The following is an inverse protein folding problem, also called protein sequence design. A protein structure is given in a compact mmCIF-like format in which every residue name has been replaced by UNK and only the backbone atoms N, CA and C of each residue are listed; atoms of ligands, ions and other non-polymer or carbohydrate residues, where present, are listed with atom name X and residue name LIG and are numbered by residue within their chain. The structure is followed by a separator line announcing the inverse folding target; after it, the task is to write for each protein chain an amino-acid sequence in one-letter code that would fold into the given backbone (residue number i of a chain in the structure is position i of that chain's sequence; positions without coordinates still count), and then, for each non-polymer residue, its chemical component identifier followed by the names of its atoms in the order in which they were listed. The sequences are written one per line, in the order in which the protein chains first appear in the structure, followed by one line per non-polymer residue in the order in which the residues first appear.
data_IF_431354068488
#
_entry.id   IF_431354068488
#
_cell.length_a   1.000
_cell.length_b   1.000
_cell.length_c   1.000
_cell.angle_alpha   90.00
_cell.angle_beta   90.00
_cell.angle_gamma   90.00
#
_symmetry.space_group_name_H-M   'P 1'
#
loop_
_entity.id
_entity.type
_entity.pdbx_description
1 polymer ?
#
# COMPACT_ATOMS: atom_id res chain seq x y z
N UNK A 1 -3.38 -8.47 -11.11
CA UNK A 1 -3.14 -6.78 -11.03
C UNK A 1 -3.17 -6.03 -9.58
N UNK A 2 -2.70 -6.07 -8.71
CA UNK A 2 -3.00 -5.21 -7.30
C UNK A 2 -2.30 -3.90 -7.36
N UNK A 3 -3.60 -2.92 -7.17
CA UNK A 3 -2.77 -1.62 -7.25
C UNK A 3 -2.17 -0.80 -5.71
N UNK A 4 -0.88 -0.27 -5.28
CA UNK A 4 -0.96 -0.04 -3.79
C UNK A 4 -0.19 1.45 -4.01
N UNK A 5 -1.15 2.24 -3.21
CA UNK A 5 -1.07 3.64 -3.11
C UNK A 5 -0.65 4.12 -1.74
N UNK A 6 0.49 4.69 -1.76
CA UNK A 6 0.82 4.76 -0.43
C UNK A 6 1.06 6.52 -0.12
N UNK A 7 0.23 6.83 0.97
CA UNK A 7 -0.26 8.15 1.49
C UNK A 7 1.24 8.30 2.52
N UNK A 8 1.58 9.43 2.69
CA UNK A 8 1.80 10.29 3.88
C UNK A 8 3.15 9.31 4.04
N UNK A 9 3.99 8.71 2.92
CA UNK A 9 5.19 8.14 3.47
C UNK A 9 6.43 8.93 2.41
N UNK A 10 7.26 8.55 2.83
CA UNK A 10 8.79 8.79 2.44
C UNK A 10 9.27 8.49 1.30
N UNK A 11 10.27 8.59 0.06
CA UNK A 11 10.06 7.92 -0.55
C UNK A 11 11.56 7.20 -0.06
N UNK A 12 12.68 7.79 0.32
CA UNK A 12 13.62 6.99 0.92
C UNK A 12 13.75 6.03 1.58
N UNK A 13 12.10 5.96 2.60
CA UNK A 13 11.89 5.25 3.69
C UNK A 13 10.99 4.00 2.97
N UNK A 14 10.39 4.35 2.15
CA UNK A 14 10.10 3.24 1.15
C UNK A 14 11.18 2.78 0.40
N UNK A 15 12.11 2.89 -0.19
CA UNK A 15 12.75 2.55 -1.20
C UNK A 15 13.75 1.50 -0.33
N UNK A 16 13.69 1.57 1.22
CA UNK A 16 14.78 0.68 2.27
C UNK A 16 14.22 -0.97 2.20
N UNK A 17 12.52 -0.43 2.15
CA UNK A 17 11.89 -1.61 2.51
C UNK A 17 11.20 -2.71 1.22
N UNK A 18 11.06 -1.22 0.04
CA UNK A 18 10.26 -2.13 -0.99
C UNK A 18 10.84 -3.53 -1.58
N UNK A 19 11.82 -3.72 -1.87
CA UNK A 19 12.30 -5.12 -2.24
C UNK A 19 11.44 -6.11 -1.31
N UNK A 20 11.70 -6.12 -0.42
CA UNK A 20 11.41 -6.90 1.01
C UNK A 20 9.66 -7.36 1.22
N UNK A 21 9.11 -6.03 1.19
CA UNK A 21 7.83 -5.81 1.22
C UNK A 21 6.90 -6.17 -0.40
N UNK A 22 7.75 -5.91 -1.15
CA UNK A 22 7.42 -6.57 -2.66
C UNK A 22 7.62 -7.78 -3.26
N UNK A 23 8.57 -8.48 -2.24
CA UNK A 23 8.79 -10.40 -2.34
C UNK A 23 7.59 -10.86 -1.53
N UNK A 24 7.55 -10.40 -0.30
CA UNK A 24 6.70 -10.81 0.37
C UNK A 24 4.82 -10.77 0.18
N UNK A 25 4.35 -9.52 -0.65
CA UNK A 25 3.53 -9.37 -1.26
C UNK A 25 3.34 -10.10 -2.42
N UNK A 26 4.38 -10.68 -3.39
CA UNK A 26 4.20 -11.24 -4.36
C UNK A 26 3.81 -12.60 -3.81
N UNK A 27 4.66 -13.43 -3.04
CA UNK A 27 4.27 -15.02 -2.43
C UNK A 27 2.99 -14.76 -1.88
N UNK A 28 2.49 -14.14 -1.37
CA UNK A 28 0.80 -13.66 -0.46
C UNK A 28 0.01 -13.24 -1.55
N UNK A 29 0.02 -12.83 -2.77
CA UNK A 29 -0.85 -12.48 -3.60
C UNK A 29 -0.74 -13.90 -5.09
N UNK A 30 -0.19 -14.21 -5.35
CA UNK A 30 0.43 -15.27 -6.36
C UNK A 30 0.51 -14.47 -7.86
N UNK A 31 1.12 -13.02 -7.62
CA UNK A 31 1.00 -12.21 -8.75
C UNK A 31 2.18 -12.53 -9.59
N UNK A 32 2.56 -11.91 -10.63
CA UNK A 32 3.86 -11.95 -11.46
C UNK A 32 4.59 -10.75 -10.39
N UNK A 33 6.03 -10.97 -10.27
CA UNK A 33 6.86 -9.81 -9.51
C UNK A 33 6.25 -8.46 -10.49
N UNK A 34 6.35 -8.02 -11.75
CA UNK A 34 6.09 -6.82 -12.19
C UNK A 34 4.72 -6.15 -12.30
N UNK A 35 3.71 -7.14 -11.51
CA UNK A 35 2.22 -6.24 -11.37
C UNK A 35 2.81 -5.74 -9.63
N UNK A 36 4.01 -6.04 -8.99
CA UNK A 36 4.12 -5.20 -7.87
C UNK A 36 4.80 -3.84 -7.68
N UNK A 37 3.65 -2.93 -8.02
CA UNK A 37 4.51 -1.66 -8.15
C UNK A 37 3.55 -0.81 -7.11
N UNK A 38 4.78 -0.11 -6.38
CA UNK A 38 4.05 0.83 -5.21
C UNK A 38 4.05 2.42 -5.50
N UNK A 39 2.94 3.05 -5.63
CA UNK A 39 2.40 4.55 -5.84
C UNK A 39 2.74 5.22 -4.62
N UNK A 40 3.76 6.46 -4.56
CA UNK A 40 3.35 7.31 -3.42
C UNK A 40 3.13 8.01 -4.21
N UNK A 41 2.03 8.45 -3.20
CA UNK A 41 1.04 9.92 -3.43
C UNK A 41 1.53 10.95 -2.58
N UNK A 42 2.01 12.10 -2.98
CA UNK A 42 2.37 13.15 -1.79
C UNK A 42 1.45 14.37 -2.05
N UNK A 43 1.06 14.68 -1.07
CA UNK A 43 0.03 15.67 -0.82
C UNK A 43 -0.12 16.51 0.77
N UNK A 44 -1.04 17.68 1.07
CA UNK A 44 -1.22 17.95 2.25
C UNK A 44 -2.26 18.15 2.47
N UNK A 45 -1.85 18.27 3.96
CA UNK A 45 -3.26 17.94 4.80
C UNK A 45 -3.59 19.12 5.61
N UNK A 46 -4.66 19.72 5.95
CA UNK A 46 -5.04 20.54 6.25
C UNK A 46 -6.16 20.46 7.89
N UNK A 47 -5.52 20.94 8.73
CA UNK A 47 -6.09 20.56 10.11
C UNK A 47 -5.87 21.44 11.19
N UNK A 48 -7.07 21.92 11.74
CA UNK A 48 -7.42 23.15 12.57
C UNK A 48 -6.64 24.27 11.63
N UNK A 49 -7.08 24.81 10.63
CA UNK A 49 -6.08 25.58 9.66
C UNK A 49 -4.88 26.04 9.66
N UNK A 50 -4.31 24.76 10.00
CA UNK A 50 -2.75 24.12 10.16
C UNK A 50 -2.38 23.76 8.78
N UNK A 51 -1.31 24.38 7.51
CA UNK A 51 -1.36 23.06 6.37
C UNK A 51 -0.31 22.31 7.00
N UNK A 52 0.25 20.84 6.70
CA UNK A 52 1.02 20.14 6.95
C UNK A 52 1.36 19.71 5.26
N UNK A 53 2.53 19.30 4.74
CA UNK A 53 2.67 18.49 4.15
C UNK A 53 3.06 17.06 4.03
N UNK A 54 2.41 16.45 5.21
CA UNK A 54 2.81 15.07 5.53
C UNK A 54 2.07 14.94 6.35
N UNK A 55 1.62 13.50 7.14
CA UNK A 55 1.33 13.25 8.65
C UNK A 55 2.07 11.97 8.84
N UNK A 56 1.49 11.75 10.27
CA UNK A 56 2.53 11.06 11.14
C UNK A 56 2.07 9.50 10.64
N UNK A 57 0.92 9.83 10.20
CA UNK A 57 -0.07 8.46 9.95
C UNK A 57 -0.29 7.84 8.85
N UNK A 58 0.43 7.22 7.79
CA UNK A 58 0.18 6.80 6.73
C UNK A 58 -0.95 6.19 6.39
N UNK A 59 -1.55 5.97 5.28
CA UNK A 59 -2.55 5.16 4.97
C UNK A 59 -1.91 4.36 3.57
N UNK A 60 -2.74 2.97 3.29
CA UNK A 60 -2.51 2.41 1.92
C UNK A 60 -3.77 1.87 1.36
N UNK A 61 -4.25 2.79 0.41
CA UNK A 61 -5.14 1.76 -0.95
C UNK A 61 -4.88 0.48 -1.22
N UNK A 62 -5.14 -0.34 -1.48
CA UNK A 62 -4.95 -1.92 -1.92
C UNK A 62 -6.35 -1.90 -2.95
N UNK A 63 -6.36 -1.69 -4.45
CA UNK A 63 -7.09 -2.74 -4.93
C UNK A 63 -6.48 -3.12 -5.65
N UNK A 64 -7.52 -4.41 -5.88
CA UNK A 64 -7.59 -5.83 -6.27
C UNK A 64 -8.72 -6.67 -6.39
N UNK A 65 -8.29 -8.08 -7.08
CA UNK A 65 -9.91 -8.64 -7.68
C UNK A 65 -9.73 -9.66 -6.10
N UNK A 66 -10.67 -9.96 -5.98
CA UNK A 66 -11.35 -10.23 -4.31
C UNK A 66 -10.36 -11.46 -4.29
N UNK A 67 -9.88 -11.80 -3.31
CA UNK A 67 -9.27 -12.38 -2.48
C UNK A 67 -9.87 -13.40 -1.17
N UNK A 68 -9.39 -15.02 -1.26
CA UNK A 68 -9.89 -14.96 0.59
C UNK A 68 -9.28 -14.27 1.28
N UNK A 69 -9.89 -13.84 2.64
CA UNK A 69 -9.99 -13.51 3.56
C UNK A 69 -8.83 -13.87 4.05
N UNK A 70 -7.91 -14.70 4.33
CA UNK A 70 -6.90 -14.75 4.98
C UNK A 70 -5.63 -14.11 4.17
N UNK A 71 -5.80 -14.19 2.72
CA UNK A 71 -4.70 -13.54 2.00
C UNK A 71 -4.44 -11.81 2.35
N UNK A 72 -6.09 -11.42 2.45
CA UNK A 72 -6.38 -9.78 2.62
C UNK A 72 -5.60 -9.82 4.34
N UNK A 73 -5.98 -10.48 4.88
CA UNK A 73 -5.08 -9.98 6.29
C UNK A 73 -3.69 -10.28 6.36
N UNK A 74 -3.14 -11.64 5.60
CA UNK A 74 -1.89 -11.37 5.02
C UNK A 74 -1.31 -10.24 4.33
N UNK A 75 -1.89 -9.45 3.10
CA UNK A 75 -1.43 -8.55 2.45
C UNK A 75 -0.98 -7.09 4.15
N UNK A 76 -2.65 -7.22 4.67
CA UNK A 76 -2.32 -5.95 5.27
C UNK A 76 -1.21 -5.94 6.43
N UNK A 77 -0.99 -7.40 6.74
CA UNK A 77 -0.07 -7.68 8.06
C UNK A 77 1.78 -7.33 7.23
N UNK A 78 1.82 -7.97 5.66
CA UNK A 78 3.07 -7.44 5.17
C UNK A 78 2.75 -5.79 5.55
N UNK A 79 2.29 -5.34 4.49
CA UNK A 79 2.39 -3.98 4.82
C UNK A 79 2.52 -2.75 5.95
N UNK A 80 2.05 -3.14 6.70
CA UNK A 80 2.00 -2.37 8.62
C UNK A 80 3.38 -2.90 8.88
N UNK A 81 3.67 -4.11 8.83
CA UNK A 81 5.10 -4.49 9.05
C UNK A 81 6.14 -3.92 8.57
N UNK A 82 6.37 -3.38 7.10
CA UNK A 82 7.13 -3.25 6.56
C UNK A 82 7.28 -2.05 6.71
N UNK A 83 5.66 -1.49 6.86
CA UNK A 83 6.17 0.51 7.34
C UNK A 83 6.49 0.59 8.89
N UNK A 84 6.50 -0.54 9.62
CA UNK A 84 6.93 -0.43 10.90
C UNK A 84 8.64 -0.13 11.03
N UNK A 85 8.72 -1.24 9.77
CA UNK A 85 10.46 -1.70 9.26
C UNK A 85 10.83 0.08 8.94
N UNK A 86 10.10 0.72 8.58
CA UNK A 86 10.59 1.61 7.61
C UNK A 86 10.66 3.08 8.63
N UNK A 87 10.08 2.77 9.82
CA UNK A 87 10.14 3.81 11.01
C UNK A 87 8.81 4.54 11.41
N UNK A 88 7.34 4.17 10.53
CA UNK A 88 5.80 4.33 10.64
C UNK A 88 5.68 3.78 11.95
N UNK A 89 5.27 3.82 13.06
CA UNK A 89 4.59 3.41 14.28
C UNK A 89 3.06 3.18 13.81
N UNK A 90 2.16 3.94 13.33
CA UNK A 90 1.14 3.64 12.99
C UNK A 90 0.69 3.58 11.40
N UNK A 91 -0.24 2.82 10.77
CA UNK A 91 -0.78 3.08 9.66
C UNK A 91 -2.00 1.69 9.19
N UNK A 92 -2.71 2.60 8.61
CA UNK A 92 -3.65 1.74 8.05
C UNK A 92 -3.52 1.60 6.78
N UNK A 93 -4.40 0.47 6.42
CA UNK A 93 -4.66 -0.03 5.22
C UNK A 93 -5.88 -0.52 4.96
N UNK A 94 -6.69 -0.43 3.99
CA UNK A 94 -7.57 -0.43 3.45
C UNK A 94 -7.59 -1.27 1.77
N UNK A 95 -8.71 -1.88 1.45
CA UNK A 95 -8.81 -2.82 0.30
C UNK A 95 -9.85 -2.13 -0.38
N UNK A 96 -10.63 -2.03 -1.61
CA UNK A 96 -11.29 -2.03 -2.60
C UNK A 96 -11.31 -2.95 -3.92
N UNK A 97 -12.37 -3.83 -4.07
CA UNK A 97 -12.25 -4.83 -4.80
C UNK A 97 -12.63 -4.51 -6.65
N UNK A 98 -11.81 -5.12 -6.94
CA UNK A 98 -11.70 -4.50 -8.25
C UNK A 98 -13.06 -5.98 -9.36
N UNK A 99 -13.30 -5.68 -10.17
CA UNK A 99 -14.78 -6.63 -10.50
C UNK A 99 -14.26 -6.77 -12.21
N UNK A 100 -14.55 -7.72 -12.53
CA UNK A 100 -13.91 -8.07 -14.17
C UNK A 100 -14.83 -7.46 -14.68
N UNK A 101 -15.48 -6.98 -14.49
CA UNK A 101 -17.01 -6.33 -15.71
C UNK A 101 -16.11 -4.63 -15.63
N UNK A 102 -15.39 -3.93 -14.31
CA UNK A 102 -15.39 -2.95 -13.71
C UNK A 102 -13.85 -2.72 -14.89
N UNK A 103 -13.27 -3.44 -15.21
CA UNK A 103 -11.64 -3.68 -15.49
C UNK A 103 -11.13 -3.88 -16.70
N UNK A 104 -10.89 -2.47 -17.66
CA UNK A 104 -10.88 -2.77 -19.07
C UNK A 104 -8.79 -2.57 -18.73
N UNK A 105 -8.02 -3.59 -19.95
CA UNK A 105 -7.13 -3.64 -19.76
C UNK A 105 -6.87 -3.62 -20.90
N UNK A 106 -6.30 -3.13 -21.73
CA UNK A 106 -5.53 -3.02 -22.97
C UNK A 106 -4.48 -3.45 -23.40
#
# INVERSE_FOLDING_TARGET
MPFFKFHFVEASRMAGVSRRMADRLQETIGCPREHIVFELIHSSVVEDVTIKSGNDWPYVEVDYFERPPEVQHEVAKVIYECLMAAGYQNSDVYFRYLTPENYYEN
#
